data_IF_895353787437
#
_entry.id   IF_895353787437
#
_cell.length_a   1.000
_cell.length_b   1.000
_cell.length_c   1.000
_cell.angle_alpha   90.00
_cell.angle_beta   90.00
_cell.angle_gamma   90.00
#
_symmetry.space_group_name_H-M   'P 1'
#
loop_
_entity.id
_entity.type
_entity.pdbx_description
1 polymer ?
#
# COMPACT_ATOMS: atom_id res chain seq x y z
N UNK A 1 -13.45 -28.25 2.27
CA UNK A 1 -12.89 -26.77 2.49
C UNK A 1 -11.74 -26.15 4.06
N UNK A 2 -11.06 -25.71 3.77
CA UNK A 2 -9.99 -25.21 5.19
C UNK A 2 -10.98 -24.89 6.48
N UNK A 3 -10.55 -25.21 7.27
CA UNK A 3 -11.25 -24.52 8.98
C UNK A 3 -10.55 -23.26 8.70
N UNK A 4 -11.93 -22.06 8.83
CA UNK A 4 -11.83 -21.11 8.96
C UNK A 4 -12.16 -20.64 10.30
N UNK A 5 -12.18 -21.51 11.66
CA UNK A 5 -12.43 -21.50 13.13
C UNK A 5 -10.93 -20.97 13.60
N UNK A 6 -10.48 -20.19 13.86
CA UNK A 6 -9.95 -20.02 15.06
C UNK A 6 -9.84 -20.48 16.43
N UNK A 7 -9.32 -21.54 16.51
CA UNK A 7 -9.79 -22.17 18.20
C UNK A 7 -8.68 -21.19 19.49
N UNK A 8 -9.31 -21.31 20.84
CA UNK A 8 -8.54 -19.90 21.50
C UNK A 8 -7.17 -20.39 21.65
N UNK A 9 -6.60 -21.85 21.53
CA UNK A 9 -4.85 -21.73 21.23
C UNK A 9 -4.99 -21.19 20.35
N UNK A 10 -5.13 -21.20 19.15
CA UNK A 10 -4.47 -20.74 17.76
C UNK A 10 -4.41 -19.30 18.02
N UNK A 11 -5.74 -19.14 18.46
CA UNK A 11 -5.67 -17.33 19.13
C UNK A 11 -4.86 -16.70 20.13
N UNK A 12 -4.62 -17.25 20.83
CA UNK A 12 -3.85 -17.21 21.70
C UNK A 12 -1.82 -16.95 21.35
N UNK A 13 -1.85 -18.30 20.62
CA UNK A 13 -0.47 -18.09 20.02
C UNK A 13 -0.09 -17.15 19.07
N UNK A 14 -1.35 -16.87 18.37
CA UNK A 14 -1.24 -16.01 17.39
C UNK A 14 -0.83 -14.55 17.76
N UNK A 15 -1.54 -13.82 18.74
CA UNK A 15 -1.45 -13.30 19.86
C UNK A 15 0.13 -12.88 20.29
N UNK A 16 0.72 -14.10 20.59
CA UNK A 16 2.38 -14.04 21.16
C UNK A 16 3.14 -13.83 20.53
N UNK A 17 2.70 -14.42 19.14
CA UNK A 17 4.13 -14.78 18.16
C UNK A 17 3.55 -13.86 16.82
N UNK A 18 2.47 -13.65 16.68
CA UNK A 18 2.62 -12.93 15.36
C UNK A 18 1.67 -11.45 15.33
N UNK A 19 1.35 -11.01 16.14
CA UNK A 19 0.42 -9.67 16.64
C UNK A 19 1.48 -8.53 16.27
N UNK A 20 2.55 -8.41 16.72
CA UNK A 20 3.38 -7.34 16.44
C UNK A 20 4.36 -7.35 15.62
N UNK A 21 4.33 -8.99 14.64
CA UNK A 21 5.31 -8.73 12.87
C UNK A 21 4.57 -7.58 12.31
N UNK A 22 5.71 -6.91 11.70
CA UNK A 22 6.00 -6.05 10.67
C UNK A 22 5.55 -6.84 9.30
N UNK A 23 4.29 -6.05 8.61
CA UNK A 23 4.38 -6.31 7.32
C UNK A 23 5.59 -5.48 6.46
N UNK A 24 5.85 -6.15 5.58
CA UNK A 24 6.72 -5.47 4.41
C UNK A 24 5.86 -6.01 2.97
N UNK A 25 5.81 -5.55 2.13
CA UNK A 25 5.37 -5.46 0.36
C UNK A 25 7.73 -5.66 -0.66
N UNK A 26 7.09 -6.07 -1.10
CA UNK A 26 8.32 -6.65 -1.75
C UNK A 26 7.88 -7.20 -3.53
N UNK A 27 8.06 -6.04 -4.45
CA UNK A 27 7.54 -6.70 -5.98
C UNK A 27 8.62 -7.53 -6.59
N UNK A 28 8.16 -8.23 -7.23
CA UNK A 28 8.71 -9.60 -7.79
C UNK A 28 8.48 -9.40 -9.29
N UNK A 29 9.48 -9.10 -10.02
CA UNK A 29 9.31 -8.63 -11.84
C UNK A 29 9.40 -9.97 -12.20
N UNK A 30 10.35 -11.27 -11.62
CA UNK A 30 10.39 -12.66 -11.96
C UNK A 30 9.46 -13.48 -11.41
N UNK A 31 7.91 -13.01 -11.21
CA UNK A 31 7.01 -13.40 -10.58
C UNK A 31 5.57 -13.05 -11.69
N UNK A 32 4.71 -13.73 -12.43
CA UNK A 32 3.55 -12.67 -12.91
C UNK A 32 2.51 -13.32 -12.19
N UNK A 33 1.42 -12.36 -12.70
CA UNK A 33 0.26 -12.57 -12.24
C UNK A 33 -0.18 -14.16 -12.75
N UNK A 34 -0.65 -15.20 -12.12
CA UNK A 34 -1.30 -16.15 -12.86
C UNK A 34 -2.99 -16.30 -12.96
N UNK A 35 -3.61 -17.06 -13.76
CA UNK A 35 -4.80 -16.68 -13.92
C UNK A 35 -5.47 -18.30 -14.34
N UNK A 36 -6.00 -18.47 -13.69
CA UNK A 36 -6.77 -20.04 -14.24
C UNK A 36 -8.36 -20.25 -14.08
N UNK A 37 -8.85 -21.22 -14.86
CA UNK A 37 -10.57 -21.27 -14.65
C UNK A 37 -10.72 -22.72 -14.65
N UNK A 38 -11.45 -22.54 -13.47
CA UNK A 38 -11.99 -24.48 -13.09
C UNK A 38 -12.40 -24.98 -14.18
N UNK A 39 -13.26 -26.14 -14.05
CA UNK A 39 -14.34 -26.81 -14.45
C UNK A 39 -15.73 -26.30 -14.88
N UNK A 40 -16.09 -25.69 -13.67
CA UNK A 40 -17.13 -24.65 -13.65
C UNK A 40 -17.25 -23.24 -14.64
N UNK A 41 -16.06 -23.28 -15.10
CA UNK A 41 -15.75 -21.78 -15.98
C UNK A 41 -15.82 -20.69 -14.81
N UNK A 42 -15.48 -20.71 -13.29
CA UNK A 42 -15.10 -19.91 -12.32
C UNK A 42 -13.61 -19.08 -12.72
N UNK A 43 -13.45 -18.19 -12.64
CA UNK A 43 -11.92 -17.68 -13.07
C UNK A 43 -11.31 -17.55 -11.69
N UNK A 44 -10.00 -17.95 -11.24
CA UNK A 44 -8.99 -17.80 -10.24
C UNK A 44 -7.87 -16.71 -10.68
N UNK A 45 -7.42 -16.22 -9.56
CA UNK A 45 -6.39 -15.57 -9.95
C UNK A 45 -5.57 -15.39 -8.77
N UNK A 46 -3.74 -15.53 -8.71
CA UNK A 46 -2.79 -15.80 -7.95
C UNK A 46 -2.28 -14.55 -8.34
N UNK A 47 -1.97 -13.65 -7.41
CA UNK A 47 -1.10 -12.36 -7.90
C UNK A 47 0.21 -11.88 -6.44
N UNK A 48 -0.17 -12.49 -5.66
CA UNK A 48 1.17 -12.62 -4.76
C UNK A 48 1.20 -13.78 -3.97
N UNK A 49 2.39 -13.81 -2.81
CA UNK A 49 2.29 -15.19 -2.04
C UNK A 49 2.82 -13.93 -0.53
N UNK A 50 2.44 -14.74 0.56
CA UNK A 50 2.55 -13.98 1.72
C UNK A 50 4.08 -15.53 2.28
N UNK A 51 5.03 -14.98 2.93
CA UNK A 51 5.78 -15.29 3.37
C UNK A 51 5.81 -15.13 5.11
N UNK A 52 6.22 -15.55 6.23
CA UNK A 52 6.01 -15.14 7.55
C UNK A 52 7.47 -16.21 8.05
N UNK A 53 8.25 -15.55 8.45
CA UNK A 53 8.89 -16.22 9.16
C UNK A 53 8.99 -15.53 10.83
N UNK A 54 8.45 -16.81 11.70
CA UNK A 54 8.35 -15.81 12.99
C UNK A 54 9.59 -16.02 14.01
N UNK A 55 10.44 -16.60 13.61
CA UNK A 55 11.70 -17.30 14.11
C UNK A 55 12.92 -16.16 13.75
N UNK A 56 13.10 -16.24 12.72
CA UNK A 56 14.57 -15.80 12.00
C UNK A 56 14.28 -14.50 11.53
N UNK A 57 13.10 -13.81 10.05
CA UNK A 57 13.21 -12.23 10.40
C UNK A 57 11.92 -11.39 11.09
N UNK A 58 11.43 -12.25 11.78
CA UNK A 58 10.02 -11.43 12.51
C UNK A 58 9.42 -10.41 11.59
N UNK A 59 8.48 -11.35 10.78
CA UNK A 59 8.26 -10.48 9.96
C UNK A 59 6.91 -10.83 8.84
N UNK A 60 6.09 -10.92 8.57
CA UNK A 60 5.42 -10.59 7.06
C UNK A 60 6.34 -10.43 5.92
N UNK A 61 6.17 -10.73 4.82
CA UNK A 61 6.84 -10.24 3.69
C UNK A 61 5.53 -10.63 2.32
N UNK A 62 4.95 -9.64 2.05
CA UNK A 62 3.92 -9.64 1.01
C UNK A 62 4.83 -9.59 -0.64
N UNK A 63 4.86 -10.91 -0.87
CA UNK A 63 5.96 -10.91 -2.59
C UNK A 63 4.72 -10.27 -3.40
N UNK A 64 4.29 -9.63 -3.62
CA UNK A 64 3.69 -8.95 -5.02
C UNK A 64 3.91 -9.40 -6.88
N UNK A 65 3.33 -9.66 -7.28
CA UNK A 65 3.99 -10.35 -8.67
C UNK A 65 3.55 -9.23 -9.71
N UNK A 66 4.58 -9.08 -10.84
CA UNK A 66 4.02 -8.27 -11.90
C UNK A 66 2.69 -8.25 -12.19
N UNK A 67 2.03 -7.47 -12.39
CA UNK A 67 0.45 -6.73 -12.86
C UNK A 67 -0.27 -7.35 -11.86
N UNK A 68 -0.09 -7.33 -10.17
CA UNK A 68 -0.77 -7.47 -9.50
C UNK A 68 -1.45 -6.20 -9.16
N UNK A 69 -2.47 -5.64 -8.89
CA UNK A 69 -3.42 -4.42 -8.20
C UNK A 69 -3.36 -4.36 -6.53
N UNK A 70 -4.15 -2.67 -6.40
CA UNK A 70 -4.55 -2.49 -5.68
C UNK A 70 -5.42 -3.83 -4.59
N UNK A 71 -6.52 -4.05 -5.30
CA UNK A 71 -7.22 -5.15 -4.76
C UNK A 71 -6.42 -6.35 -4.24
N UNK A 72 -5.77 -6.58 -4.76
CA UNK A 72 -4.72 -7.72 -4.63
C UNK A 72 -4.34 -7.60 -3.43
N UNK A 73 -3.28 -6.33 -3.44
CA UNK A 73 -2.91 -6.18 -1.97
C UNK A 73 -3.64 -5.93 -0.86
N UNK A 74 -4.48 -5.66 -0.86
CA UNK A 74 -5.83 -5.16 0.27
C UNK A 74 -6.02 -6.76 0.26
N UNK A 75 -6.27 -7.75 -0.51
CA UNK A 75 -6.63 -9.21 -0.13
C UNK A 75 -5.28 -9.79 0.49
N UNK A 76 -4.02 -9.61 0.61
CA UNK A 76 -2.80 -9.95 1.31
C UNK A 76 -2.69 -9.64 2.11
N UNK A 77 -3.33 -8.02 2.55
CA UNK A 77 -3.66 -7.62 4.04
C UNK A 77 -4.61 -8.38 4.92
N UNK A 78 -5.49 -8.44 4.47
CA UNK A 78 -6.69 -9.02 4.93
C UNK A 78 -6.27 -10.79 5.25
N UNK A 79 -5.43 -11.34 4.66
CA UNK A 79 -5.11 -12.74 5.02
C UNK A 79 -3.97 -12.56 6.01
N UNK A 80 -3.21 -11.67 6.33
CA UNK A 80 -2.46 -11.21 7.30
C UNK A 80 -3.00 -10.76 9.01
N UNK A 81 -4.41 -10.16 8.59
CA UNK A 81 -5.04 -9.94 9.42
C UNK A 81 -5.46 -10.82 10.31
N UNK A 82 -5.98 -11.58 9.34
CA UNK A 82 -6.83 -12.82 9.91
C UNK A 82 -5.62 -13.83 10.37
N UNK A 83 -4.36 -14.06 10.04
CA UNK A 83 -3.46 -14.86 10.58
C UNK A 83 -3.08 -14.50 12.11
N UNK A 84 -2.93 -12.80 12.00
CA UNK A 84 -2.90 -12.47 13.33
C UNK A 84 -4.29 -12.57 14.57
N UNK A 85 -5.26 -12.36 13.70
CA UNK A 85 -6.30 -12.93 14.46
C UNK A 85 -6.56 -14.43 15.12
N UNK A 86 -5.37 -14.94 14.45
CA UNK A 86 -5.53 -16.46 15.04
C UNK A 86 -5.99 -17.96 14.18
N UNK A 87 -6.15 -17.41 12.50
CA UNK A 87 -6.77 -18.10 11.48
C UNK A 87 -5.38 -18.37 10.97
N UNK A 88 -4.47 -18.96 11.73
CA UNK A 88 -3.16 -19.32 10.89
C UNK A 88 -3.14 -20.80 10.65
N UNK A 89 -4.04 -21.38 9.69
CA UNK A 89 -4.20 -22.66 9.41
C UNK A 89 -3.34 -22.79 8.24
N UNK A 90 -2.85 -24.52 8.64
CA UNK A 90 -1.99 -25.43 7.66
C UNK A 90 -2.33 -25.58 6.05
N UNK A 91 -3.08 -25.69 6.36
CA UNK A 91 -4.28 -25.95 5.07
C UNK A 91 -4.15 -24.43 4.05
N UNK A 92 -3.29 -23.38 4.51
CA UNK A 92 -3.58 -21.98 3.85
C UNK A 92 -1.84 -21.76 4.10
N UNK A 93 -1.15 -22.31 5.22
CA UNK A 93 0.17 -22.32 5.27
C UNK A 93 0.66 -22.98 5.00
N UNK A 94 1.64 -22.63 4.12
CA UNK A 94 2.35 -23.82 3.66
C UNK A 94 3.60 -24.18 4.95
N UNK A 95 4.34 -24.92 5.54
CA UNK A 95 5.30 -24.77 6.64
C UNK A 95 6.67 -25.18 5.59
N UNK A 96 7.49 -24.54 5.98
CA UNK A 96 9.37 -24.23 4.71
C UNK A 96 10.09 -24.80 6.22
N UNK A 97 11.22 -24.89 5.57
CA UNK A 97 12.25 -25.13 6.31
C UNK A 97 12.65 -24.28 7.35
N UNK A 98 13.47 -24.21 8.55
CA UNK A 98 13.82 -23.21 9.66
C UNK A 98 12.56 -22.35 9.63
N UNK A 99 11.02 -23.27 10.26
CA UNK A 99 10.15 -22.18 10.85
C UNK A 99 9.74 -21.28 9.67
N UNK A 100 9.47 -21.14 8.24
CA UNK A 100 9.20 -20.33 7.78
C UNK A 100 7.80 -20.75 7.18
N UNK A 101 6.81 -20.31 7.27
CA UNK A 101 5.54 -20.70 6.41
C UNK A 101 5.03 -19.81 5.48
N UNK A 102 4.62 -20.18 3.96
CA UNK A 102 4.25 -19.62 2.87
C UNK A 102 2.76 -19.72 2.43
N UNK A 103 2.22 -18.56 2.88
CA UNK A 103 1.13 -18.46 1.78
C UNK A 103 0.72 -18.56 0.13
N UNK A 104 0.16 -19.26 -0.70
CA UNK A 104 0.43 -19.18 -1.87
C UNK A 104 -1.48 -19.31 -2.64
N UNK A 105 -1.87 -18.34 -1.90
CA UNK A 105 -3.71 -18.70 -1.67
C UNK A 105 -3.72 -18.03 -3.63
N UNK A 106 -4.98 -19.42 -4.34
CA UNK A 106 -6.02 -18.66 -5.18
C UNK A 106 -6.87 -18.20 -5.05
N UNK A 107 -7.70 -17.12 -5.56
CA UNK A 107 -8.49 -16.60 -5.30
C UNK A 107 -9.75 -16.34 -6.27
N UNK A 108 -10.78 -16.77 -5.92
CA UNK A 108 -11.98 -16.43 -7.21
C UNK A 108 -11.92 -14.98 -7.74
N UNK A 109 -12.29 -14.56 -8.74
CA UNK A 109 -12.57 -12.97 -9.47
C UNK A 109 -13.19 -13.34 -10.33
N UNK A 110 -14.31 -12.14 -11.16
CA UNK A 110 -14.78 -11.98 -12.30
C UNK A 110 -13.68 -11.25 -12.97
N UNK A 111 -13.51 -11.57 -14.10
CA UNK A 111 -12.55 -11.06 -15.26
C UNK A 111 -13.40 -9.39 -15.78
N UNK A 112 -14.68 -9.40 -15.60
CA UNK A 112 -15.21 -8.36 -16.51
C UNK A 112 -15.70 -7.12 -15.49
N UNK A 113 -15.09 -7.77 -13.74
CA UNK A 113 -15.23 -6.59 -12.67
C UNK A 113 -13.59 -6.16 -12.44
N UNK A 114 -13.11 -7.02 -12.97
CA UNK A 114 -11.61 -7.08 -12.50
C UNK A 114 -11.23 -4.98 -13.05
N UNK A 115 -10.76 -4.69 -12.43
CA UNK A 115 -9.81 -3.40 -12.89
C UNK A 115 -8.59 -3.90 -12.90
N UNK A 116 -8.36 -3.22 -14.56
CA UNK A 116 -6.96 -3.20 -14.63
C UNK A 116 -5.71 -2.87 -14.36
N UNK A 117 -5.85 -2.40 -12.86
CA UNK A 117 -4.68 -1.47 -12.37
C UNK A 117 -3.49 -2.25 -11.74
N UNK A 118 -2.58 -2.45 -12.00
CA UNK A 118 -1.12 -2.42 -11.26
C UNK A 118 -0.57 -1.58 -10.47
N UNK A 119 -0.05 -1.80 -9.44
CA UNK A 119 0.97 -1.55 -8.27
C UNK A 119 2.57 -1.63 -9.03
N UNK A 120 2.91 -0.29 -9.13
CA UNK A 120 4.52 -0.63 -9.24
C UNK A 120 5.03 0.49 -8.40
N UNK A 121 6.62 -0.23 -7.74
CA UNK A 121 6.70 0.96 -6.83
C UNK A 121 7.46 2.45 -7.13
N UNK A 122 7.26 3.38 -6.25
CA UNK A 122 7.27 4.58 -6.74
C UNK A 122 9.15 5.11 -6.62
N UNK A 123 9.48 5.71 -7.87
CA UNK A 123 10.65 6.18 -7.84
C UNK A 123 10.84 7.51 -8.10
N UNK A 124 10.14 8.72 -7.57
CA UNK A 124 9.58 9.95 -7.54
C UNK A 124 10.65 10.37 -6.18
N UNK A 125 11.48 10.85 -6.01
CA UNK A 125 11.93 11.78 -5.38
C UNK A 125 10.89 12.48 -4.28
N UNK A 126 10.96 12.07 -2.57
CA UNK A 126 10.20 12.78 -2.05
C UNK A 126 9.08 12.10 -1.67
N UNK A 127 8.30 11.41 -3.00
CA UNK A 127 6.92 10.72 -2.70
C UNK A 127 6.83 9.83 -1.63
N UNK A 128 6.04 10.19 -0.67
CA UNK A 128 5.60 9.29 0.27
C UNK A 128 4.94 8.03 0.09
N UNK A 129 4.15 8.06 -1.02
CA UNK A 129 3.90 6.28 -1.24
C UNK A 129 5.19 5.67 -1.91
N UNK A 130 5.11 4.31 -1.27
CA UNK A 130 5.94 3.10 -1.67
C UNK A 130 5.54 2.87 -3.18
N UNK A 131 4.69 2.79 -3.48
CA UNK A 131 3.79 2.38 -4.88
C UNK A 131 2.30 3.58 -5.43
N UNK A 132 2.65 3.10 -7.03
CA UNK A 132 1.68 3.46 -7.21
C UNK A 132 0.40 2.80 -8.01
N UNK A 133 -0.75 3.31 -8.24
CA UNK A 133 -1.24 2.04 -9.12
C UNK A 133 -1.44 2.34 -11.06
N UNK A 134 -0.90 1.93 -11.50
CA UNK A 134 -0.77 2.30 -13.36
C UNK A 134 -2.03 1.41 -13.92
N UNK A 135 -2.44 1.67 -15.06
CA UNK A 135 -3.37 1.41 -15.98
C UNK A 135 -3.09 1.95 -17.31
N UNK A 136 -2.93 0.69 -18.05
CA UNK A 136 -2.13 0.53 -19.34
C UNK A 136 -1.17 1.52 -19.90
N UNK A 137 0.14 1.07 -18.87
CA UNK A 137 0.81 1.95 -18.97
C UNK A 137 1.56 3.81 -18.59
N UNK A 138 -0.41 4.35 -18.30
CA UNK A 138 -0.50 5.35 -18.02
C UNK A 138 -0.62 5.67 -16.35
N UNK A 139 0.19 6.45 -15.54
CA UNK A 139 0.60 6.82 -14.10
C UNK A 139 -1.02 6.81 -13.91
N UNK A 140 -1.96 6.77 -12.40
CA UNK A 140 -3.25 6.76 -12.54
C UNK A 140 -3.73 7.86 -11.04
N UNK A 141 -2.66 7.90 -10.31
CA UNK A 141 -2.36 8.73 -8.98
C UNK A 141 -1.78 9.93 -9.46
N UNK A 142 -1.26 10.31 -8.16
CA UNK A 142 -0.38 11.54 -7.73
C UNK A 142 0.78 11.11 -6.88
N UNK A 143 1.98 11.65 -6.80
CA UNK A 143 2.98 11.56 -5.97
C UNK A 143 2.44 12.68 -4.85
N UNK A 144 2.61 12.64 -3.74
CA UNK A 144 2.62 13.03 -2.61
C UNK A 144 3.38 13.50 -1.46
N UNK A 145 3.36 14.86 -0.89
CA UNK A 145 4.28 14.85 0.44
C UNK A 145 3.87 14.81 1.80
N UNK A 146 4.67 14.52 2.65
CA UNK A 146 4.00 14.62 3.66
C UNK A 146 2.96 16.16 4.20
N UNK A 147 1.60 16.21 4.50
CA UNK A 147 0.46 17.01 4.31
C UNK A 147 0.69 17.99 5.65
N UNK A 148 0.89 19.32 5.72
CA UNK A 148 0.72 19.93 6.96
C UNK A 148 -1.08 19.68 7.05
N UNK A 149 -1.33 19.18 8.51
CA UNK A 149 -2.65 19.10 8.71
C UNK A 149 -3.17 19.98 9.93
N UNK A 150 -3.93 20.97 9.88
CA UNK A 150 -4.48 21.04 11.44
C UNK A 150 -6.48 21.17 11.66
N UNK A 151 -6.73 21.58 12.15
CA UNK A 151 -8.01 21.30 12.54
C UNK A 151 -8.72 22.06 11.31
N UNK A 152 -8.16 23.50 10.36
CA UNK A 152 -9.17 24.17 10.02
C UNK A 152 -8.79 23.96 8.56
N UNK A 153 -7.38 23.65 8.48
CA UNK A 153 -6.58 23.56 6.57
C UNK A 153 -5.76 22.22 6.66
N UNK A 154 -6.05 21.72 5.35
CA UNK A 154 -4.45 21.00 5.13
C UNK A 154 -3.70 21.74 3.79
N UNK A 155 -2.53 22.12 4.09
CA UNK A 155 -1.45 21.82 3.21
C UNK A 155 -0.79 20.66 2.91
N UNK A 156 -1.04 20.51 1.17
CA UNK A 156 -0.48 19.44 0.83
C UNK A 156 0.69 19.76 -0.43
N UNK A 157 2.07 18.83 -0.72
CA UNK A 157 2.74 19.03 -1.94
C UNK A 157 2.00 17.56 -2.92
N UNK A 158 2.04 17.98 -4.37
CA UNK A 158 1.81 17.31 -5.29
C UNK A 158 2.58 16.74 -6.17
N UNK A 159 2.57 16.29 -7.13
CA UNK A 159 3.17 15.86 -7.97
C UNK A 159 2.27 14.91 -9.23
N UNK A 160 1.71 15.26 -10.28
CA UNK A 160 0.73 14.59 -11.28
C UNK A 160 1.71 14.38 -12.48
N UNK A 161 2.97 14.00 -12.69
CA UNK A 161 3.65 13.75 -13.86
C UNK A 161 4.61 14.97 -14.22
N UNK A 162 3.92 16.30 -13.88
CA UNK A 162 4.42 17.94 -14.45
C UNK A 162 4.90 18.70 -13.30
N UNK A 163 5.51 18.18 -12.64
CA UNK A 163 6.29 18.29 -11.15
C UNK A 163 5.93 18.53 -10.27
N UNK A 164 6.62 18.99 -8.74
CA UNK A 164 5.93 18.99 -7.76
C UNK A 164 5.12 20.63 -7.08
N UNK A 165 4.25 20.82 -6.75
CA UNK A 165 3.28 21.74 -6.56
C UNK A 165 2.63 21.89 -4.99
N UNK A 166 2.72 22.94 -4.38
CA UNK A 166 1.77 23.14 -3.28
C UNK A 166 0.07 23.04 -3.43
N UNK A 167 -0.51 22.73 -3.06
CA UNK A 167 -1.67 22.66 -2.91
C UNK A 167 -2.75 22.87 -1.33
N UNK A 168 -3.65 23.79 -1.34
CA UNK A 168 -4.28 23.11 -0.55
C UNK A 168 -5.81 23.31 -0.48
N UNK A 169 -6.49 22.98 0.74
CA UNK A 169 -7.91 22.07 0.60
C UNK A 169 -8.53 22.37 1.73
N UNK A 170 -8.96 23.77 1.77
CA UNK A 170 -10.56 23.61 2.82
C UNK A 170 -11.30 24.63 2.77
N UNK A 171 -12.30 24.98 2.94
CA UNK A 171 -13.07 26.41 3.11
C UNK A 171 -13.28 27.07 4.31
N UNK A 172 -12.21 28.23 4.60
CA UNK A 172 -11.90 28.71 5.22
C UNK A 172 -12.56 29.96 5.81
N UNK A 173 -13.14 29.67 7.08
CA UNK A 173 -13.69 30.62 7.82
C UNK A 173 -12.96 32.16 8.31
N UNK A 174 -13.09 33.03 7.53
CA UNK A 174 -12.33 34.25 7.99
C UNK A 174 -12.64 35.24 8.31
N UNK A 175 -12.96 35.23 9.48
CA UNK A 175 -13.76 36.77 10.74
C UNK A 175 -12.89 36.80 11.47
N UNK A 176 -12.87 38.48 11.17
CA UNK A 176 -12.22 39.29 13.10
C UNK A 176 -10.73 38.66 12.73
N UNK A 177 -10.03 39.00 13.97
CA UNK A 177 -8.24 38.86 14.03
C UNK A 177 -8.40 37.30 14.11
N UNK A 178 -9.05 36.53 14.69
CA UNK A 178 -9.01 35.41 14.24
C UNK A 178 -8.78 34.72 12.78
N UNK A 179 -9.97 34.98 11.89
CA UNK A 179 -9.41 34.72 10.78
C UNK A 179 -8.43 35.35 10.14
N UNK A 180 -8.04 36.37 10.27
CA UNK A 180 -6.81 37.13 9.83
C UNK A 180 -5.22 36.18 10.33
N UNK A 181 -5.54 35.45 11.58
CA UNK A 181 -4.25 34.71 12.10
C UNK A 181 -4.48 33.56 11.24
N UNK A 182 -5.58 32.59 11.09
CA UNK A 182 -5.81 31.88 10.26
C UNK A 182 -4.95 32.13 8.58
N UNK A 183 -5.88 32.68 8.19
CA UNK A 183 -5.01 32.83 7.00
C UNK A 183 -3.77 33.63 6.97
N UNK A 184 -3.05 33.90 7.75
CA UNK A 184 -1.22 34.30 7.59
C UNK A 184 -0.80 33.10 7.67
N UNK A 185 -1.71 32.53 8.88
CA UNK A 185 -0.77 30.54 8.88
C UNK A 185 -1.13 30.04 7.60
N UNK A 186 -1.70 29.62 7.58
CA UNK A 186 -2.35 29.13 6.31
C UNK A 186 -0.99 28.96 4.75
N UNK A 187 -1.03 30.51 4.99
CA UNK A 187 -0.21 31.74 3.90
C UNK A 187 1.87 31.36 4.25
N UNK A 188 2.04 30.86 5.24
CA UNK A 188 3.24 30.45 6.10
C UNK A 188 3.37 28.88 5.35
N UNK A 189 2.25 28.15 6.00
CA UNK A 189 2.82 27.01 6.08
C UNK A 189 2.19 26.39 4.57
N UNK A 190 1.81 27.48 3.20
CA UNK A 190 1.54 26.80 1.80
C UNK A 190 2.72 27.80 1.44
N UNK A 191 3.32 28.64 1.89
CA UNK A 191 4.94 28.91 0.89
C UNK A 191 5.96 27.88 1.32
N UNK A 192 6.10 27.77 2.71
CA UNK A 192 6.70 26.24 3.45
C UNK A 192 7.06 25.40 2.14
N UNK A 193 5.62 24.84 1.99
CA UNK A 193 5.31 23.46 1.07
C UNK A 193 5.73 24.13 -0.40
N UNK A 194 5.58 25.13 -0.69
CA UNK A 194 6.11 25.46 -2.36
C UNK A 194 7.57 25.39 -1.64
N UNK A 195 8.24 25.98 -1.09
CA UNK A 195 9.55 25.62 -1.06
C UNK A 195 9.92 24.33 -1.39
N UNK A 196 9.69 23.24 -0.24
CA UNK A 196 9.92 21.82 -0.41
C UNK A 196 9.97 21.26 -1.87
N UNK A 197 8.56 22.00 -2.42
CA UNK A 197 8.12 21.24 -3.51
C UNK A 197 9.49 21.72 -4.87
N UNK A 198 9.47 23.17 -4.85
CA UNK A 198 10.65 23.75 -5.46
C UNK A 198 12.27 22.86 -5.13
N UNK A 199 12.38 22.55 -3.98
CA UNK A 199 14.03 21.97 -3.83
C UNK A 199 13.51 20.66 -4.62
N UNK A 200 12.81 19.82 -4.49
CA UNK A 200 12.51 18.53 -5.69
C UNK A 200 12.12 18.90 -6.95
N UNK A 201 12.11 19.77 -7.67
CA UNK A 201 11.70 20.34 -8.73
C UNK A 201 13.51 20.37 -8.82
N UNK A 202 14.12 21.39 -8.54
CA UNK A 202 15.35 21.66 -8.75
C UNK A 202 16.33 20.70 -8.69
N UNK A 203 16.28 19.55 -8.44
CA UNK A 203 16.63 18.41 -7.88
C UNK A 203 17.03 17.58 -9.32
N UNK A 204 15.46 17.18 -9.71
CA UNK A 204 14.91 16.65 -10.91
C UNK A 204 15.90 17.33 -11.69
N UNK A 205 16.09 18.52 -12.39
CA UNK A 205 16.45 19.21 -13.48
C UNK A 205 18.07 19.08 -13.81
N UNK A 206 18.55 18.83 -12.16
CA UNK A 206 20.18 18.35 -11.86
C UNK A 206 20.29 17.29 -12.88
N UNK A 207 19.46 16.23 -12.58
CA UNK A 207 19.52 15.03 -12.73
C UNK A 207 19.49 14.29 -14.19
N UNK A 208 18.54 15.54 -15.55
CA UNK A 208 18.39 15.08 -16.75
C UNK A 208 19.81 16.01 -17.60
N UNK A 209 20.81 16.34 -16.69
CA UNK A 209 21.83 17.17 -17.16
C UNK A 209 23.19 16.15 -17.36
#
# INVERSE_FOLDING_TARGET
>A
MPNLEATDEARAWAAATLADLPTVVTFRDDLHVQVEQDAEGRFFRKAFAIACSPSETMRFNINMFSGAGPDDLARAHRVIARAKDGVFNADFWLPRDGGRWVNKLWWAFDPDKLHPGELRPCMVPGCLADFHEWRDDEFQDHHHLEPIVTDQYRVLGENWGDGWKANFIDEIDCEGPAGLKLLRDLVNDYAWMQAECDKLNAAAEVSDR
#
